data_IF_230468381485
#
_entry.id   IF_230468381485
#
_cell.length_a   1.000
_cell.length_b   1.000
_cell.length_c   1.000
_cell.angle_alpha   90.00
_cell.angle_beta   90.00
_cell.angle_gamma   90.00
#
_symmetry.space_group_name_H-M   'P 1'
#
loop_
_entity.id
_entity.type
_entity.pdbx_description
1 polymer ?
#
# COMPACT_ATOMS: atom_id res chain seq x y z
N UNK A 1 -19.07 19.22 -11.38
CA UNK A 1 -18.30 21.06 -11.58
C UNK A 1 -17.63 20.87 -12.35
N UNK A 2 -18.01 21.38 -13.71
CA UNK A 2 -17.13 21.69 -14.96
C UNK A 2 -16.10 22.60 -14.01
N UNK A 3 -14.95 22.53 -13.98
CA UNK A 3 -14.01 23.45 -13.14
C UNK A 3 -12.55 23.51 -13.59
N UNK A 4 -11.88 24.61 -13.38
CA UNK A 4 -10.16 24.21 -13.30
C UNK A 4 -9.49 24.84 -12.18
N UNK A 5 -8.35 25.09 -11.41
CA UNK A 5 -7.69 24.92 -11.01
C UNK A 5 -8.50 25.68 -9.11
N UNK A 6 -8.93 24.66 -8.85
CA UNK A 6 -9.64 24.66 -7.19
C UNK A 6 -8.71 23.56 -6.45
N UNK A 7 -8.50 24.34 -5.57
CA UNK A 7 -8.23 23.40 -4.22
C UNK A 7 -9.54 23.04 -3.51
N UNK A 8 -9.97 21.87 -2.99
CA UNK A 8 -10.14 21.58 -1.72
C UNK A 8 -9.17 20.59 -0.76
N UNK A 9 -9.87 21.55 0.31
CA UNK A 9 -8.35 21.36 1.12
C UNK A 9 -9.44 21.28 2.69
N UNK A 10 -8.44 20.04 3.68
CA UNK A 10 -8.53 20.11 5.34
C UNK A 10 -9.94 20.49 5.68
N UNK A 11 -10.65 19.05 5.02
CA UNK A 11 -12.13 18.22 5.32
C UNK A 11 -12.23 17.67 5.69
N UNK A 12 -13.27 17.39 7.01
CA UNK A 12 -13.79 16.11 7.22
C UNK A 12 -15.03 16.04 6.67
N UNK A 13 -15.60 14.94 5.99
CA UNK A 13 -16.95 14.69 5.25
C UNK A 13 -17.29 13.38 5.54
N UNK A 14 -17.89 13.49 6.53
CA UNK A 14 -18.88 11.92 7.20
C UNK A 14 -19.30 11.20 7.34
N UNK A 15 -20.12 10.20 6.93
CA UNK A 15 -21.58 9.71 6.76
C UNK A 15 -22.44 10.41 5.52
N UNK A 16 -21.51 10.72 4.20
CA UNK A 16 -22.60 11.10 3.19
C UNK A 16 -22.57 10.22 1.66
N UNK A 17 -23.31 10.22 1.28
CA UNK A 17 -23.14 9.28 -0.44
C UNK A 17 -21.66 9.49 -1.21
N UNK A 18 -21.62 11.13 -0.67
CA UNK A 18 -20.25 11.61 -1.35
C UNK A 18 -19.41 12.01 -0.80
N UNK A 19 -17.83 12.20 -0.44
CA UNK A 19 -17.19 13.16 0.15
C UNK A 19 -16.55 13.97 -0.26
N UNK A 20 -16.10 13.81 -1.49
CA UNK A 20 -15.58 14.67 -2.53
C UNK A 20 -15.38 14.27 -4.19
N UNK A 21 -16.37 14.79 -4.91
CA UNK A 21 -16.71 14.92 -5.73
C UNK A 21 -16.53 15.50 -7.13
N UNK A 22 -15.01 15.43 -8.02
CA UNK A 22 -14.50 16.10 -9.06
C UNK A 22 -14.96 15.82 -10.38
N UNK A 23 -15.85 16.55 -11.12
CA UNK A 23 -16.58 15.78 -12.21
C UNK A 23 -16.26 17.09 -13.74
N UNK A 24 -15.78 16.42 -14.23
CA UNK A 24 -15.30 17.69 -15.59
C UNK A 24 -14.39 18.52 -15.08
N UNK A 25 -13.07 18.16 -14.11
CA UNK A 25 -12.25 19.44 -13.39
C UNK A 25 -10.83 18.54 -13.86
N UNK A 26 -10.26 20.21 -13.77
CA UNK A 26 -8.86 19.93 -14.64
C UNK A 26 -7.57 20.56 -13.82
N UNK A 27 -6.42 20.72 -13.54
CA UNK A 27 -5.61 21.35 -12.78
C UNK A 27 -6.14 21.55 -11.53
N UNK A 28 -6.35 20.29 -10.75
CA UNK A 28 -6.79 21.11 -9.43
C UNK A 28 -6.63 20.16 -8.39
N UNK A 29 -6.26 20.18 -6.93
CA UNK A 29 -5.92 19.97 -5.68
C UNK A 29 -7.04 19.32 -4.51
N UNK A 30 -6.77 18.29 -4.20
CA UNK A 30 -7.55 17.70 -2.95
C UNK A 30 -6.33 17.35 -2.37
N UNK A 31 -6.83 18.16 -0.81
CA UNK A 31 -5.35 17.63 0.04
C UNK A 31 -6.32 17.34 1.35
N UNK A 32 -5.55 16.49 2.18
CA UNK A 32 -5.66 16.06 3.59
C UNK A 32 -7.40 16.22 3.87
N UNK A 33 -7.95 15.48 3.08
CA UNK A 33 -9.43 15.58 3.07
C UNK A 33 -9.61 14.20 4.01
N UNK A 34 -9.84 13.96 5.08
CA UNK A 34 -11.05 12.94 5.96
C UNK A 34 -12.42 12.59 5.28
N UNK A 35 -12.86 11.72 3.86
CA UNK A 35 -13.98 11.57 3.93
C UNK A 35 -14.45 10.02 4.13
N UNK A 36 -13.81 9.86 5.38
CA UNK A 36 -13.99 8.04 6.12
C UNK A 36 -15.75 8.06 6.09
N UNK A 37 -16.15 6.56 6.47
CA UNK A 37 -17.94 6.55 6.34
C UNK A 37 -18.55 6.92 5.04
N UNK A 38 -18.15 7.60 3.90
CA UNK A 38 -19.01 7.97 2.69
C UNK A 38 -19.58 6.89 1.72
N UNK A 39 -20.21 6.78 1.12
CA UNK A 39 -20.90 6.10 -0.34
C UNK A 39 -20.09 5.55 -1.33
N UNK A 40 -18.90 6.80 -1.46
CA UNK A 40 -17.98 7.50 -2.05
C UNK A 40 -16.70 8.10 -1.66
N UNK A 41 -15.82 7.68 -0.94
CA UNK A 41 -14.89 8.85 -0.76
C UNK A 41 -14.10 9.85 -1.13
N UNK A 42 -13.30 9.91 -1.88
CA UNK A 42 -13.29 10.75 -3.57
C UNK A 42 -13.45 10.41 -4.79
N UNK A 43 -14.24 10.72 -5.58
CA UNK A 43 -14.13 10.66 -6.96
C UNK A 43 -13.95 11.49 -7.73
N UNK A 44 -13.04 11.27 -8.59
CA UNK A 44 -12.78 11.59 -10.06
C UNK A 44 -14.02 11.34 -10.95
N UNK A 45 -14.54 12.03 -11.90
CA UNK A 45 -15.27 12.22 -13.05
C UNK A 45 -14.67 12.46 -14.05
N UNK A 46 -14.49 11.83 -15.01
CA UNK A 46 -13.76 12.68 -16.58
C UNK A 46 -13.14 14.16 -16.42
N UNK A 47 -12.18 13.57 -15.28
CA UNK A 47 -11.40 15.16 -14.62
C UNK A 47 -9.64 14.72 -14.99
N UNK A 48 -8.81 15.35 -15.61
CA UNK A 48 -7.84 15.00 -15.79
C UNK A 48 -6.71 16.18 -15.25
N UNK A 49 -5.24 15.76 -14.88
CA UNK A 49 -4.49 17.31 -14.53
C UNK A 49 -4.94 17.32 -12.93
N UNK A 50 -4.85 16.37 -11.92
CA UNK A 50 -5.19 16.97 -10.91
C UNK A 50 -4.39 16.19 -9.54
N UNK A 51 -4.26 16.49 -8.53
CA UNK A 51 -3.30 15.64 -7.51
C UNK A 51 -3.98 15.74 -6.36
N UNK A 52 -4.10 14.30 -6.11
CA UNK A 52 -4.53 13.68 -4.80
C UNK A 52 -3.73 13.33 -3.71
N UNK A 53 -3.16 14.55 -2.57
CA UNK A 53 -2.40 14.19 -1.79
C UNK A 53 -2.83 13.94 -0.33
N UNK A 54 -2.31 13.05 0.44
CA UNK A 54 -2.56 12.96 2.15
C UNK A 54 -4.21 12.60 1.94
N UNK A 55 -4.77 12.23 1.44
CA UNK A 55 -6.47 11.59 1.83
C UNK A 55 -6.36 10.42 2.56
N UNK A 56 -7.46 10.55 2.85
CA UNK A 56 -7.98 9.26 4.03
C UNK A 56 -9.58 8.78 3.63
N UNK A 57 -9.70 8.46 2.54
CA UNK A 57 -10.73 7.27 2.00
C UNK A 57 -10.13 6.67 0.73
N UNK A 58 -11.50 6.11 0.61
CA UNK A 58 -11.49 5.41 -0.90
C UNK A 58 -11.67 6.20 -2.11
N UNK A 59 -10.15 6.24 -3.02
CA UNK A 59 -10.59 6.72 -4.49
C UNK A 59 -10.79 5.88 -5.53
N UNK A 60 -11.87 6.83 -6.60
CA UNK A 60 -12.20 6.17 -7.52
C UNK A 60 -11.98 7.32 -8.78
N UNK A 61 -11.64 6.94 -9.41
CA UNK A 61 -11.07 7.69 -10.79
C UNK A 61 -11.79 7.04 -12.21
N UNK A 62 -12.68 7.62 -12.25
CA UNK A 62 -13.64 6.96 -13.72
C UNK A 62 -13.49 8.46 -15.28
N UNK A 63 -12.62 7.09 -15.81
CA UNK A 63 -12.33 7.99 -17.49
C UNK A 63 -11.51 9.57 -16.69
N UNK A 64 -10.87 8.96 -16.31
CA UNK A 64 -9.75 10.13 -15.19
C UNK A 64 -8.57 10.20 -15.59
N UNK A 65 -7.58 10.75 -16.84
CA UNK A 65 -6.40 10.84 -16.97
C UNK A 65 -5.36 11.53 -16.74
N UNK A 66 -4.20 11.61 -16.54
CA UNK A 66 -2.95 12.54 -15.96
C UNK A 66 -3.42 12.87 -14.48
N UNK A 67 -3.78 12.28 -13.67
CA UNK A 67 -3.87 12.46 -12.05
C UNK A 67 -2.97 12.13 -11.71
N UNK A 68 -2.26 12.42 -10.42
CA UNK A 68 -1.06 11.93 -9.53
C UNK A 68 -1.87 11.82 -7.93
N UNK A 69 -1.66 10.89 -7.56
CA UNK A 69 -2.40 10.29 -6.05
C UNK A 69 -0.91 10.23 -5.50
N UNK A 70 -0.64 10.97 -4.24
CA UNK A 70 0.58 10.78 -3.68
C UNK A 70 -0.11 11.16 -2.30
N UNK A 71 0.59 9.61 -1.20
CA UNK A 71 0.32 9.50 0.09
C UNK A 71 -0.74 9.79 0.69
N UNK A 72 -2.16 9.29 -0.06
CA UNK A 72 -3.14 8.54 0.13
C UNK A 72 -3.41 7.08 1.35
N UNK A 73 -4.52 7.25 2.11
CA UNK A 73 -4.79 6.25 2.47
C UNK A 73 -6.00 5.92 2.14
N UNK A 74 -5.99 4.49 1.88
CA UNK A 74 -7.52 4.03 1.20
C UNK A 74 -7.93 2.55 2.01
N UNK A 75 -8.80 3.10 3.44
CA UNK A 75 -8.58 1.77 4.28
C UNK A 75 -10.11 1.95 4.87
N UNK A 76 -10.32 0.69 4.94
CA UNK A 76 -12.18 0.46 5.47
C UNK A 76 -13.10 1.30 4.79
N UNK A 77 -13.27 1.28 4.04
CA UNK A 77 -14.10 2.00 2.51
C UNK A 77 -15.46 1.39 2.80
N UNK A 78 -16.37 1.82 2.99
CA UNK A 78 -17.83 1.33 3.50
C UNK A 78 -18.32 1.20 2.40
N UNK A 79 -18.10 1.49 0.91
CA UNK A 79 -18.90 1.81 0.27
C UNK A 79 -18.32 1.64 -1.64
N UNK A 80 -18.24 0.76 -2.18
CA UNK A 80 -17.59 1.40 -3.51
C UNK A 80 -19.07 1.32 -4.46
N UNK A 81 -20.13 1.70 -4.13
CA UNK A 81 -21.55 1.65 -5.43
C UNK A 81 -21.33 2.17 -7.17
N UNK A 82 -21.18 1.39 -7.42
CA UNK A 82 -21.54 0.97 -9.09
C UNK A 82 -23.26 0.89 -8.78
N UNK A 83 -24.12 2.05 -9.37
CA UNK A 83 -25.35 1.47 -9.32
C UNK A 83 -25.45 2.26 -10.98
N UNK A 84 -25.91 1.36 -12.14
CA UNK A 84 -26.40 1.72 -13.06
C UNK A 84 -28.32 1.21 -13.02
N UNK A 85 -28.75 1.53 -12.50
CA UNK A 85 -30.37 1.78 -13.10
C UNK A 85 -31.09 0.80 -12.16
N UNK A 86 -31.61 0.39 -10.96
CA UNK A 86 -32.39 -0.88 -10.70
C UNK A 86 -32.67 -0.59 -9.02
N UNK A 87 -33.92 0.23 -8.84
CA UNK A 87 -34.68 0.22 -7.24
C UNK A 87 -34.19 -1.33 -6.96
N UNK A 88 -34.05 -1.19 -5.10
CA UNK A 88 -34.07 -2.74 -4.25
C UNK A 88 -33.16 -3.60 -4.82
N UNK A 89 -31.61 -2.89 -4.83
CA UNK A 89 -30.61 -3.98 -3.96
C UNK A 89 -29.60 -3.29 -2.99
N UNK A 90 -29.58 -4.28 -2.27
CA UNK A 90 -28.72 -3.80 -0.86
C UNK A 90 -27.47 -4.88 -1.81
N UNK A 91 -26.45 -4.38 -2.56
CA UNK A 91 -25.41 -4.38 -3.27
C UNK A 91 -24.11 -5.01 -1.67
N UNK A 92 -23.78 -6.24 -2.16
CA UNK A 92 -22.67 -6.94 -0.86
C UNK A 92 -21.48 -6.27 -0.91
N UNK A 93 -21.26 -5.27 -0.17
CA UNK A 93 -19.71 -5.19 0.54
C UNK A 93 -18.57 -5.62 -0.87
N UNK A 94 -18.53 -4.76 -1.66
CA UNK A 94 -17.42 -4.58 -3.14
C UNK A 94 -16.76 -3.21 -2.19
N UNK A 95 -15.72 -3.55 -1.72
CA UNK A 95 -14.68 -2.63 -0.87
C UNK A 95 -13.44 -2.61 -1.35
N UNK A 96 -13.43 -1.50 -2.26
CA UNK A 96 -11.62 -1.54 -2.87
C UNK A 96 -11.00 -0.51 -2.54
N UNK A 97 -9.91 -0.22 -2.40
CA UNK A 97 -9.26 0.78 -1.81
C UNK A 97 -9.18 1.70 -2.91
N UNK A 98 -7.73 1.97 -3.96
CA UNK A 98 -8.03 2.74 -4.98
C UNK A 98 -8.61 1.84 -6.20
N UNK A 99 -9.53 2.68 -6.79
CA UNK A 99 -9.83 1.91 -8.44
C UNK A 99 -10.06 2.86 -9.68
N UNK A 100 -9.23 2.32 -10.45
CA UNK A 100 -9.09 3.00 -11.75
C UNK A 100 -9.90 2.34 -13.20
N UNK A 101 -11.22 3.36 -13.66
CA UNK A 101 -12.11 2.75 -14.20
C UNK A 101 -11.54 3.55 -15.62
N UNK A 102 -11.32 3.08 -16.66
CA UNK A 102 -10.83 3.58 -17.54
C UNK A 102 -9.95 4.86 -17.85
N UNK A 103 -8.86 5.10 -16.77
CA UNK A 103 -8.45 6.16 -16.70
C UNK A 103 -6.95 5.49 -16.66
N UNK A 104 -6.44 6.80 -17.58
CA UNK A 104 -4.75 6.18 -18.07
C UNK A 104 -3.74 7.35 -17.79
N UNK A 105 -2.74 6.85 -17.66
CA UNK A 105 -1.35 7.71 -17.57
C UNK A 105 -1.82 8.53 -16.08
N UNK A 106 -1.99 7.78 -15.40
CA UNK A 106 -1.76 8.54 -13.95
C UNK A 106 -0.52 8.04 -13.22
N UNK A 107 -0.38 8.63 -12.09
CA UNK A 107 0.79 8.07 -11.03
C UNK A 107 0.14 7.82 -9.56
N UNK A 108 0.33 6.79 -9.47
CA UNK A 108 0.08 6.50 -7.72
C UNK A 108 1.41 5.76 -7.18
N UNK A 109 1.82 6.75 -6.61
CA UNK A 109 2.74 6.67 -5.18
C UNK A 109 2.74 6.52 -3.55
N UNK A 110 3.28 5.87 -3.12
CA UNK A 110 3.33 6.04 -1.45
C UNK A 110 1.90 6.23 -0.84
N UNK A 111 1.08 5.56 -1.78
CA UNK A 111 -0.34 5.12 -1.22
C UNK A 111 -0.79 4.11 -0.53
N UNK A 112 -1.27 4.30 0.66
CA UNK A 112 -1.94 2.73 1.26
C UNK A 112 -2.70 1.98 1.22
N UNK A 113 -3.29 1.40 0.69
CA UNK A 113 -4.37 0.19 0.19
C UNK A 113 -4.16 -0.41 1.37
N UNK A 114 -5.17 -1.10 2.80
CA UNK A 114 -5.21 -1.50 3.86
C UNK A 114 -6.61 -1.82 3.96
N UNK A 115 -6.76 -3.24 4.06
CA UNK A 115 -7.97 -4.32 4.71
C UNK A 115 -9.17 -3.66 4.23
N UNK A 116 -9.13 -3.83 3.03
CA UNK A 116 -9.82 -3.68 1.86
C UNK A 116 -10.48 -5.04 1.50
N UNK A 117 -11.64 -5.42 1.77
CA UNK A 117 -12.43 -6.18 1.53
C UNK A 117 -12.37 -7.20 0.37
N UNK A 118 -12.22 -6.21 -0.70
CA UNK A 118 -12.02 -6.95 -2.04
C UNK A 118 -10.27 -6.40 -2.41
N UNK A 119 -10.14 -5.73 -3.97
CA UNK A 119 -8.94 -5.27 -3.97
C UNK A 119 -8.23 -4.12 -3.39
N UNK A 120 -7.24 -3.93 -2.82
CA UNK A 120 -6.07 -2.81 -2.09
C UNK A 120 -6.18 -2.05 -3.62
N UNK A 121 -5.78 -2.55 -4.88
CA UNK A 121 -5.68 -1.43 -6.21
C UNK A 121 -6.04 -2.06 -7.10
N UNK A 122 -6.97 -1.79 -7.95
CA UNK A 122 -8.00 -2.50 -9.28
C UNK A 122 -7.48 -1.44 -10.27
N UNK A 123 -7.24 -1.92 -11.35
CA UNK A 123 -7.29 -1.32 -12.76
C UNK A 123 -8.03 -1.75 -13.54
N UNK A 124 -8.85 -1.18 -14.31
CA UNK A 124 -10.06 -1.73 -14.91
C UNK A 124 -10.62 -0.91 -16.84
N UNK A 125 -11.13 -1.68 -17.22
CA UNK A 125 -11.13 -1.47 -18.32
C UNK A 125 -10.73 -0.15 -19.41
N UNK A 126 -9.90 -0.85 -20.05
CA UNK A 126 -8.28 0.18 -20.49
C UNK A 126 -8.00 1.57 -19.83
N UNK A 127 -7.84 0.68 -18.82
CA UNK A 127 -7.03 1.71 -17.57
C UNK A 127 -5.42 1.54 -17.80
N UNK A 128 -4.73 2.51 -19.56
CA UNK A 128 -3.37 2.24 -19.65
C UNK A 128 -2.38 2.92 -19.25
N UNK A 129 -1.10 2.23 -19.29
CA UNK A 129 -0.17 3.35 -19.24
C UNK A 129 0.07 4.12 -17.77
N UNK A 130 -1.05 3.32 -17.11
CA UNK A 130 -0.40 3.70 -14.64
C UNK A 130 0.96 3.66 -14.49
N UNK A 131 1.87 4.51 -13.76
CA UNK A 131 2.69 4.11 -13.04
C UNK A 131 2.52 3.93 -11.09
N UNK A 132 2.65 2.67 -10.96
CA UNK A 132 2.29 2.51 -9.80
C UNK A 132 3.75 1.96 -8.89
N UNK A 133 4.51 2.52 -8.13
CA UNK A 133 5.45 2.69 -7.15
C UNK A 133 5.31 2.97 -5.81
N UNK A 134 5.74 2.39 -4.80
CA UNK A 134 5.86 2.64 -3.34
C UNK A 134 4.80 2.22 -2.71
N UNK A 135 3.64 2.28 -3.58
CA UNK A 135 2.20 1.82 -2.83
C UNK A 135 2.34 0.37 -1.64
N UNK A 136 1.83 0.88 -0.16
CA UNK A 136 1.70 -0.30 0.65
C UNK A 136 0.06 -1.05 0.72
N UNK A 137 0.60 -2.16 -0.10
CA UNK A 137 -1.05 -2.83 -0.50
C UNK A 137 -0.85 -3.83 0.92
N UNK A 138 -2.01 -4.04 1.76
CA UNK A 138 -1.51 -4.54 3.30
C UNK A 138 -3.33 -4.96 3.54
N UNK A 139 -3.52 -6.42 4.15
CA UNK A 139 -4.40 -7.24 4.30
C UNK A 139 -5.65 -7.12 3.97
N UNK A 140 -5.51 -7.07 1.91
CA UNK A 140 -6.85 -6.77 1.42
C UNK A 140 -7.55 -8.13 1.04
N UNK A 141 -8.04 -8.40 1.14
CA UNK A 141 -8.24 -9.82 0.44
C UNK A 141 -7.86 -10.60 -0.89
N UNK A 142 -6.91 -9.16 -1.93
CA UNK A 142 -6.73 -9.07 -2.90
C UNK A 142 -5.44 -8.10 -3.02
N UNK A 143 -4.45 -8.03 -2.98
CA UNK A 143 -3.41 -6.84 -3.38
C UNK A 143 -4.25 -5.68 -4.34
N UNK A 144 -3.79 -6.81 -5.46
CA UNK A 144 -4.01 -6.15 -6.94
C UNK A 144 -4.61 -6.70 -7.84
N UNK A 145 -5.01 -6.10 -8.68
CA UNK A 145 -5.60 -6.45 -10.16
C UNK A 145 -5.28 -5.72 -10.92
N UNK A 146 -4.69 -6.20 -12.52
CA UNK A 146 -5.19 -4.81 -13.30
C UNK A 146 -5.35 -6.04 -14.77
N UNK A 147 -6.08 -5.13 -15.90
CA UNK A 147 -6.40 -6.06 -17.18
C UNK A 147 -5.82 -5.46 -18.10
N UNK A 148 -5.01 -4.27 -17.97
CA UNK A 148 -4.57 -3.32 -18.69
C UNK A 148 -2.89 -3.27 -18.94
N UNK A 149 -1.92 -2.75 -19.50
CA UNK A 149 -1.11 -2.56 -19.64
C UNK A 149 -0.38 -1.77 -18.56
N UNK A 150 0.56 -1.87 -17.55
CA UNK A 150 0.92 -0.92 -16.47
C UNK A 150 2.16 -1.11 -15.81
N UNK A 151 2.54 -0.11 -15.54
CA UNK A 151 3.98 -0.40 -14.68
C UNK A 151 3.56 -0.53 -13.25
N UNK A 152 3.84 -1.46 -12.60
CA UNK A 152 4.20 -1.85 -11.39
C UNK A 152 5.26 -1.43 -10.27
N UNK A 153 6.06 -1.10 -11.45
CA UNK A 153 7.34 -0.74 -10.67
C UNK A 153 7.96 0.23 -11.55
N UNK A 154 9.31 0.84 -10.84
CA UNK A 154 10.22 2.29 -11.67
C UNK A 154 11.43 0.86 -12.16
N UNK A 155 12.18 1.41 -12.89
CA UNK A 155 13.59 0.52 -13.24
C UNK A 155 14.53 0.21 -12.11
N UNK A 156 13.93 0.57 -10.30
CA UNK A 156 14.72 0.19 -9.08
C UNK A 156 13.86 -0.60 -8.33
N UNK A 157 12.40 0.48 -7.87
CA UNK A 157 11.91 -0.56 -7.25
C UNK A 157 10.14 0.10 -7.14
N UNK A 158 9.16 -1.37 -6.78
CA UNK A 158 8.34 -1.73 -6.94
C UNK A 158 7.50 -0.89 -5.76
N UNK A 159 6.40 -1.86 -5.39
CA UNK A 159 5.33 -2.00 -4.27
C UNK A 159 5.59 -2.97 -3.05
N UNK A 160 4.95 -2.70 -2.08
CA UNK A 160 5.10 -3.40 -0.69
C UNK A 160 3.16 -4.19 -0.88
N UNK A 161 3.43 -5.73 -1.23
CA UNK A 161 2.24 -6.22 -0.85
C UNK A 161 2.26 -7.40 0.33
N UNK A 162 1.01 -7.09 0.68
CA UNK A 162 1.46 -8.18 2.15
C UNK A 162 1.04 -9.40 2.32
N UNK A 163 1.05 -10.26 1.23
CA UNK A 163 0.92 -11.61 0.52
C UNK A 163 2.43 -12.03 -0.48
N UNK A 164 3.07 -10.80 -0.55
CA UNK A 164 4.55 -11.28 -0.80
C UNK A 164 5.43 -12.19 -0.37
N UNK A 165 5.66 -13.64 -0.85
CA UNK A 165 6.64 -14.55 -0.53
C UNK A 165 8.22 -14.76 -1.06
N UNK A 166 8.19 -13.91 -1.71
CA UNK A 166 9.51 -14.06 -2.48
C UNK A 166 10.70 -13.69 -1.61
N UNK A 167 11.67 -14.39 -2.40
CA UNK A 167 12.92 -14.11 -1.61
C UNK A 167 13.96 -13.00 -1.90
N UNK A 168 14.65 -12.39 -1.16
CA UNK A 168 15.64 -11.13 -1.06
C UNK A 168 17.24 -11.96 -0.49
N UNK A 169 17.73 -12.28 -1.49
CA UNK A 169 18.72 -12.98 -1.67
C UNK A 169 20.41 -11.89 -1.37
N UNK A 170 20.11 -10.83 -1.42
CA UNK A 170 21.32 -9.63 -1.28
C UNK A 170 20.83 -8.92 -0.05
N UNK A 171 19.47 -8.82 0.92
CA UNK A 171 19.17 -8.51 1.69
C UNK A 171 19.32 -6.87 1.54
N UNK A 172 18.79 -6.22 0.36
CA UNK A 172 18.81 -5.10 0.21
C UNK A 172 17.36 -4.13 0.36
N UNK A 173 16.22 -5.28 0.75
CA UNK A 173 15.12 -4.66 1.70
C UNK A 173 14.16 -4.63 -0.20
N UNK A 174 14.59 -5.34 -1.12
CA UNK A 174 13.79 -5.45 -2.40
C UNK A 174 13.79 -6.88 -2.75
N UNK A 175 12.77 -7.56 -3.44
CA UNK A 175 13.02 -9.22 -3.72
C UNK A 175 13.11 -9.24 -4.83
N UNK A 176 13.87 -9.97 -4.86
CA UNK A 176 14.44 -11.22 -6.29
C UNK A 176 13.42 -11.13 -7.31
N UNK A 177 12.54 -12.32 -6.50
CA UNK A 177 11.22 -12.97 -7.47
C UNK A 177 10.25 -11.72 -7.52
N UNK A 178 10.08 -11.33 -8.70
CA UNK A 178 8.59 -10.96 -9.11
C UNK A 178 7.40 -11.22 -8.91
N UNK A 179 6.12 -10.37 -8.99
CA UNK A 179 5.65 -10.37 -8.70
C UNK A 179 4.46 -10.31 -9.90
N UNK A 180 4.03 -10.82 -9.96
CA UNK A 180 2.61 -11.01 -11.47
C UNK A 180 1.53 -10.59 -10.58
N UNK A 181 0.91 -9.74 -11.25
CA UNK A 181 -0.40 -8.80 -10.81
C UNK A 181 -1.46 -9.88 -11.73
N UNK A 182 -2.43 -10.33 -10.92
CA UNK A 182 -3.44 -10.79 -11.15
C UNK A 182 -4.54 -10.25 -12.54
N UNK A 183 -4.93 -10.91 -13.50
CA UNK A 183 -6.12 -10.46 -14.15
C UNK A 183 -5.38 -9.88 -15.67
N UNK A 184 -4.35 -9.93 -15.89
CA UNK A 184 -3.20 -9.35 -16.95
C UNK A 184 -1.79 -9.92 -17.34
N UNK A 185 -0.92 -9.28 -17.71
CA UNK A 185 0.53 -9.69 -17.96
C UNK A 185 1.09 -8.75 -17.17
N UNK A 186 0.51 -7.46 -16.19
CA UNK A 186 1.53 -6.87 -15.53
C UNK A 186 2.06 -7.37 -14.52
N UNK A 187 3.77 -6.94 -14.49
CA UNK A 187 4.46 -7.86 -13.68
C UNK A 187 5.06 -6.82 -12.46
N UNK A 188 5.23 -6.51 -11.13
CA UNK A 188 6.13 -5.87 -10.04
C UNK A 188 7.16 -6.38 -10.50
N UNK A 189 8.52 -6.34 -11.12
CA UNK A 189 10.07 -6.71 -10.72
C UNK A 189 10.74 -6.46 -9.59
N UNK A 190 10.06 -5.60 -8.61
CA UNK A 190 11.33 -5.12 -7.87
C UNK A 190 10.15 -4.71 -6.40
N UNK A 191 9.51 -5.91 -6.41
CA UNK A 191 8.77 -5.75 -5.66
C UNK A 191 9.35 -5.16 -3.84
N UNK A 192 8.74 -4.37 -3.04
CA UNK A 192 9.79 -4.33 -1.97
C UNK A 192 9.21 -5.36 -0.11
N UNK A 193 10.33 -5.47 0.69
CA UNK A 193 10.23 -6.56 1.33
C UNK A 193 9.28 -6.53 2.78
N UNK A 194 9.44 -4.75 2.56
CA UNK A 194 8.64 -4.26 4.25
C UNK A 194 7.67 -2.95 3.71
N UNK A 195 6.88 -2.83 3.78
CA UNK A 195 6.27 -1.36 3.82
C UNK A 195 6.86 -0.21 3.95
N UNK A 196 6.52 0.83 2.16
CA UNK A 196 7.34 1.80 2.01
C UNK A 196 6.97 2.64 3.66
N UNK A 197 7.94 3.54 3.55
CA UNK A 197 8.10 4.95 4.09
C UNK A 197 8.14 4.06 5.86
N UNK A 198 8.03 3.13 5.77
CA UNK A 198 8.37 2.55 7.83
C UNK A 198 9.80 2.56 7.63
N UNK A 199 10.93 2.71 8.12
CA UNK A 199 12.29 2.74 8.61
C UNK A 199 12.08 1.14 8.53
N UNK A 200 13.33 -0.04 8.80
CA UNK A 200 13.43 -1.07 9.10
C UNK A 200 13.48 -0.77 10.91
N UNK A 201 12.37 -1.59 11.72
CA UNK A 201 12.61 -2.15 12.84
C UNK A 201 13.80 -2.74 13.40
N UNK A 202 14.56 -1.54 14.10
CA UNK A 202 15.90 -2.20 14.66
C UNK A 202 15.40 -3.95 15.59
N UNK A 203 16.02 -5.21 14.80
CA UNK A 203 15.87 -7.00 15.45
C UNK A 203 15.12 -7.14 14.66
N UNK A 204 13.79 -6.51 13.52
CA UNK A 204 13.54 -7.31 12.70
C UNK A 204 13.96 -7.29 11.24
N UNK A 205 14.41 -8.72 10.77
CA UNK A 205 15.51 -8.90 10.23
C UNK A 205 14.49 -10.01 8.96
N UNK A 206 13.30 -10.12 8.59
CA UNK A 206 12.88 -10.52 7.76
C UNK A 206 11.66 -9.44 6.82
N UNK A 207 11.29 -7.99 7.97
CA UNK A 207 10.80 -6.81 7.28
C UNK A 207 9.10 -6.80 7.10
N UNK A 208 8.92 -7.91 8.38
CA UNK A 208 7.68 -8.06 8.78
C UNK A 208 6.63 -7.01 10.12
N UNK A 209 7.91 -6.28 10.20
CA UNK A 209 7.49 -5.39 11.49
C UNK A 209 7.04 -5.86 12.91
N UNK A 210 7.56 -7.15 12.55
CA UNK A 210 7.24 -8.12 14.38
C UNK A 210 8.70 -8.37 14.60
N UNK A 211 9.13 -8.09 16.00
CA UNK A 211 10.49 -9.28 16.30
C UNK A 211 9.68 -10.31 16.87
N UNK A 212 10.27 -11.36 15.93
CA UNK A 212 10.02 -12.62 16.29
C UNK A 212 11.25 -13.73 16.81
N UNK A 213 11.07 -15.14 16.32
CA UNK A 213 12.08 -16.41 16.43
C UNK A 213 12.83 -15.91 15.58
N UNK A 214 12.23 -15.66 14.01
CA UNK A 214 12.32 -15.74 12.63
C UNK A 214 13.32 -14.82 12.66
N UNK A 215 13.40 -13.60 13.22
CA UNK A 215 14.59 -12.83 13.27
C UNK A 215 15.72 -13.15 14.13
N UNK A 216 15.80 -13.86 15.22
CA UNK A 216 16.68 -14.50 16.03
C UNK A 216 17.66 -15.18 14.92
N UNK A 217 16.70 -16.27 14.20
CA UNK A 217 17.55 -17.07 13.65
C UNK A 217 18.03 -16.80 12.18
N UNK A 218 17.36 -15.23 11.76
CA UNK A 218 18.72 -14.47 10.53
C UNK A 218 20.11 -14.02 10.95
N UNK A 219 19.66 -13.44 12.56
CA UNK A 219 20.43 -12.85 13.38
C UNK A 219 21.52 -14.14 13.75
N UNK A 220 21.64 -14.43 13.77
CA UNK A 220 22.44 -16.15 13.86
C UNK A 220 23.05 -16.67 12.28
N UNK A 221 22.31 -17.09 11.53
CA UNK A 221 22.69 -17.32 10.23
C UNK A 221 23.71 -15.88 9.47
N UNK A 222 23.51 -14.73 9.71
CA UNK A 222 24.33 -13.40 10.01
C UNK A 222 25.87 -13.41 10.55
N UNK A 223 25.40 -13.96 12.01
CA UNK A 223 26.69 -14.11 13.07
C UNK A 223 27.54 -15.29 12.25
N UNK A 224 27.21 -15.96 11.87
CA UNK A 224 28.35 -17.26 10.64
C UNK A 224 28.68 -17.14 9.82
N UNK A 225 28.11 -15.79 9.20
CA UNK A 225 28.61 -15.61 7.48
C UNK A 225 27.43 -16.46 6.66
N UNK A 226 26.60 -17.08 7.07
CA UNK A 226 25.76 -17.82 6.35
C UNK A 226 24.69 -16.78 5.26
N UNK A 227 24.66 -15.57 5.79
CA UNK A 227 24.32 -14.80 5.18
C UNK A 227 24.76 -13.42 4.86
N UNK A 228 24.53 -12.77 3.83
CA UNK A 228 25.22 -10.90 3.72
C UNK A 228 25.10 -9.83 4.98
N UNK A 229 25.98 -9.52 5.26
CA UNK A 229 25.63 -8.35 6.33
C UNK A 229 26.26 -6.77 5.44
N UNK A 230 24.89 -6.02 5.19
CA UNK A 230 25.49 -4.61 4.19
C UNK A 230 25.42 -3.74 5.51
N UNK A 231 25.11 -2.53 5.06
CA UNK A 231 25.32 -1.04 6.16
C UNK A 231 24.17 -1.27 6.78
N UNK A 232 22.96 -1.62 5.79
CA UNK A 232 21.93 -1.43 6.31
C UNK A 232 21.40 -2.43 7.38
N UNK A 233 21.45 -3.29 6.72
CA UNK A 233 21.57 -5.06 7.73
C UNK A 233 22.24 -4.70 8.79
N UNK A 234 23.31 -4.57 8.87
CA UNK A 234 24.34 -4.08 10.44
C UNK A 234 23.15 -3.05 11.01
N UNK A 235 22.79 -2.21 10.87
CA UNK A 235 22.29 -0.86 11.32
C UNK A 235 21.13 -1.84 12.43
N UNK A 236 20.21 -2.81 11.65
CA UNK A 236 18.99 -3.46 12.15
C UNK A 236 19.39 -4.23 13.15
N UNK A 237 20.29 -5.40 12.68
CA UNK A 237 20.71 -6.56 13.49
C UNK A 237 21.35 -6.31 14.38
N UNK A 238 22.37 -5.17 14.44
CA UNK A 238 23.33 -4.89 15.48
C UNK A 238 22.53 -4.17 16.54
N UNK A 239 21.65 -5.27 17.15
CA UNK A 239 20.71 -4.76 18.40
C UNK A 239 21.49 -4.51 19.71
N UNK A 240 22.69 -4.85 19.89
CA UNK A 240 23.45 -4.77 21.00
C UNK A 240 24.41 -3.60 21.01
N UNK A 241 24.23 -2.90 19.93
CA UNK A 241 25.05 -1.39 19.10
C UNK A 241 26.59 -1.87 19.09
N UNK A 242 27.08 -3.24 19.54
CA UNK A 242 28.52 -2.96 19.83
C UNK A 242 29.22 -2.80 18.13
N UNK A 243 28.38 -3.20 16.76
CA UNK A 243 29.13 -2.77 15.55
C UNK A 243 29.24 -3.91 14.73
N UNK A 244 28.34 -5.12 15.35
CA UNK A 244 28.78 -6.28 15.07
C UNK A 244 27.63 -7.23 14.81
N UNK A 245 27.29 -7.99 14.20
CA UNK A 245 25.87 -8.75 14.49
C UNK A 245 26.77 -10.56 14.75
N UNK A 246 26.17 -10.56 15.73
CA UNK A 246 26.64 -11.32 16.64
C UNK A 246 25.42 -12.60 17.63
N UNK A 247 25.79 -13.30 18.12
CA UNK A 247 24.85 -14.40 18.70
C UNK A 247 23.81 -13.90 19.80
N UNK A 248 24.57 -12.75 20.45
CA UNK A 248 24.25 -12.13 21.59
C UNK A 248 22.99 -10.99 20.81
N UNK A 249 23.17 -10.80 19.66
CA UNK A 249 21.53 -9.75 18.70
C UNK A 249 20.69 -10.58 18.69
N UNK A 250 20.87 -12.13 18.14
CA UNK A 250 20.37 -13.16 18.19
C UNK A 250 19.48 -13.69 19.42
N UNK A 251 20.57 -13.33 20.38
CA UNK A 251 19.78 -13.72 21.81
C UNK A 251 18.97 -12.91 22.13
N UNK A 252 19.35 -11.22 22.28
CA UNK A 252 18.34 -10.05 22.04
C UNK A 252 17.51 -9.89 21.50
N UNK A 253 17.13 -9.80 20.42
CA UNK A 253 16.17 -10.53 19.33
C UNK A 253 14.50 -11.29 20.24
N UNK A 254 15.83 -12.72 20.57
CA UNK A 254 14.49 -13.62 21.37
C UNK A 254 13.82 -12.72 22.25
N UNK A 255 14.91 -12.70 23.25
CA UNK A 255 14.22 -11.94 24.26
C UNK A 255 13.06 -11.14 24.63
N UNK A 256 13.55 -10.19 23.05
CA UNK A 256 12.33 -9.29 23.04
C UNK A 256 11.09 -9.84 22.48
N UNK A 257 11.18 -10.83 21.54
CA UNK A 257 10.16 -11.31 20.94
C UNK A 257 9.31 -12.22 22.24
N UNK A 258 10.12 -12.77 23.05
CA UNK A 258 9.36 -13.56 24.70
C UNK A 258 7.89 -12.27 25.42
N UNK A 259 8.31 -11.18 25.05
CA UNK A 259 7.85 -9.93 25.90
C UNK A 259 6.50 -9.69 25.12
N UNK A 260 6.43 -9.83 24.08
CA UNK A 260 5.14 -9.97 23.32
C UNK A 260 4.31 -10.93 23.33
N UNK A 261 4.73 -11.89 23.89
CA UNK A 261 3.83 -13.37 23.91
C UNK A 261 3.34 -13.85 25.19
N UNK A 262 3.54 -12.50 26.14
CA UNK A 262 3.25 -12.46 27.53
C UNK A 262 1.86 -11.26 27.89
N UNK A 263 1.06 -11.40 26.68
CA UNK A 263 -0.21 -10.58 27.55
C UNK A 263 -1.26 -11.33 27.19
N UNK A 264 -1.39 -12.31 26.66
CA UNK A 264 -2.35 -13.37 26.71
C UNK A 264 -2.48 -14.49 27.72
N UNK A 265 -2.85 -14.03 29.14
CA UNK A 265 -3.17 -14.99 30.32
C UNK A 265 -2.61 -14.04 31.79
N UNK A 266 -3.91 -13.28 32.09
CA UNK A 266 -4.18 -12.73 33.29
C UNK A 266 -5.18 -11.25 33.08
N UNK A 267 -6.47 -12.38 33.09
CA UNK A 267 -7.80 -11.35 33.50
C UNK A 267 -8.47 -12.08 33.60
N UNK A 268 -8.57 -12.54 35.10
CA UNK A 268 -10.09 -13.26 35.76
C UNK A 268 -10.26 -14.49 35.52
#
# INVERSE_FOLDING_TARGET
MNSTNITVKDLTLTNNLQGVLLAYTKNSRIERINASNNGNGIRLYSSSDNALTNNNDGIYLHSSSNNTLTNNTASNNHYGIWLYSSSNNTAPNNHYGIWLYSSSNNTLTENTANSNNHYGIWLYSSSNNNLLYHNNLINNTKNAYDTSPNQWNTSTVGNYYSDYTGSDNDSDGIGDTSHQIPGGSSIDYFPLMHPWGKPPLKGDLDGDFQITSTDAAIALQIAVGNRPCNPETLAIADVSGDGRVSSLDALMILQNCTTSLCRDTDNL
#
